data_IF_197669424820
#
_entry.id   IF_197669424820
#
_cell.length_a   1.000
_cell.length_b   1.000
_cell.length_c   1.000
_cell.angle_alpha   90.00
_cell.angle_beta   90.00
_cell.angle_gamma   90.00
#
_symmetry.space_group_name_H-M   'P 1'
#
loop_
_entity.id
_entity.type
_entity.pdbx_description
1 polymer ?
#
# COMPACT_ATOMS: atom_id res chain seq x y z
N UNK A 1 4.80 0.98 -1.41
CA UNK A 1 4.28 1.41 -2.42
C UNK A 1 3.03 0.65 -3.02
N UNK A 2 2.99 -0.75 -3.63
CA UNK A 2 2.09 -1.37 -3.96
C UNK A 2 0.54 -1.35 -3.03
N UNK A 3 0.42 -1.28 -1.91
CA UNK A 3 -0.69 -1.31 -1.43
C UNK A 3 -1.33 0.01 -1.63
N UNK A 4 -0.41 1.05 -1.91
CA UNK A 4 -1.04 2.45 -1.94
C UNK A 4 -1.24 3.16 -3.16
N UNK A 5 -0.60 2.48 -4.82
CA UNK A 5 -0.87 2.71 -5.91
C UNK A 5 -1.84 2.63 -6.02
N UNK A 6 -2.94 3.14 -6.82
CA UNK A 6 -4.24 2.81 -7.80
C UNK A 6 -4.05 2.76 -8.99
N UNK A 7 -4.17 1.84 -10.03
CA UNK A 7 -3.61 1.61 -11.48
C UNK A 7 -5.02 1.03 -11.61
N UNK A 8 -6.51 0.83 -12.55
CA UNK A 8 -7.22 -0.03 -12.95
C UNK A 8 -6.47 -1.31 -13.67
N UNK A 9 -5.25 -0.81 -14.40
CA UNK A 9 -4.68 -1.99 -15.09
C UNK A 9 -4.07 -3.04 -14.28
N UNK A 10 -3.67 -2.55 -13.58
CA UNK A 10 -2.61 -3.15 -12.62
C UNK A 10 -3.23 -3.90 -11.28
N UNK A 11 -4.31 -3.31 -11.01
CA UNK A 11 -5.08 -3.70 -9.95
C UNK A 11 -5.39 -5.33 -9.37
N UNK A 12 -5.43 -5.81 -10.51
CA UNK A 12 -6.11 -7.60 -10.59
C UNK A 12 -4.77 -8.07 -10.41
N UNK A 13 -3.70 -7.98 -10.45
CA UNK A 13 -2.36 -8.70 -10.56
C UNK A 13 -1.57 -7.67 -9.13
N UNK A 14 -1.20 -6.84 -8.61
CA UNK A 14 -0.88 -6.04 -7.37
C UNK A 14 -1.29 -6.54 -6.14
N UNK A 15 -2.84 -6.29 -6.36
CA UNK A 15 -3.78 -6.56 -5.25
C UNK A 15 -3.49 -7.67 -4.42
N UNK A 16 -3.29 -8.97 -4.83
CA UNK A 16 -2.89 -10.06 -4.33
C UNK A 16 -1.90 -10.39 -4.42
N UNK A 17 -0.67 -10.05 -4.81
CA UNK A 17 0.47 -10.13 -4.37
C UNK A 17 0.68 -8.88 -2.52
N UNK A 18 -0.12 -7.87 -2.73
CA UNK A 18 -0.27 -7.08 -1.44
C UNK A 18 -0.61 -8.01 -0.14
N UNK A 19 -1.90 -8.69 -0.74
CA UNK A 19 -2.60 -9.65 0.32
C UNK A 19 -1.69 -10.41 0.89
N UNK A 20 -1.00 -11.30 -0.30
CA UNK A 20 0.00 -12.83 0.09
C UNK A 20 1.21 -12.24 0.65
N UNK A 21 1.22 -10.86 0.96
CA UNK A 21 2.48 -10.02 1.77
C UNK A 21 1.81 -9.53 2.94
N UNK A 22 0.39 -9.88 2.83
CA UNK A 22 0.34 -9.50 4.35
C UNK A 22 -0.63 -10.60 5.68
N UNK A 23 -0.32 -10.14 6.66
CA UNK A 23 -1.34 -11.14 7.49
C UNK A 23 -1.77 -10.16 8.63
N UNK A 24 -2.56 -10.80 9.25
CA UNK A 24 -3.61 -9.98 10.94
C UNK A 24 -4.24 -8.87 10.28
N UNK A 25 -3.91 -7.53 11.11
CA UNK A 25 -4.76 -6.38 10.39
C UNK A 25 -4.23 -6.24 9.56
N UNK A 26 -3.11 -6.31 8.77
CA UNK A 26 -2.93 -5.58 7.66
C UNK A 26 -3.92 -6.47 6.39
N UNK A 27 -4.10 -7.97 6.50
CA UNK A 27 -4.66 -8.96 5.67
C UNK A 27 -5.91 -8.15 5.42
N UNK A 28 -6.65 -7.90 7.23
CA UNK A 28 -8.20 -7.72 7.03
C UNK A 28 -8.34 -6.43 6.45
N UNK A 29 -7.41 -5.51 7.10
CA UNK A 29 -7.66 -4.10 6.87
C UNK A 29 -7.93 -3.64 5.30
N UNK A 30 -6.85 -4.70 4.05
CA UNK A 30 -7.09 -4.74 3.11
C UNK A 30 -8.04 -5.22 2.22
N UNK A 31 -8.47 -6.27 2.76
CA UNK A 31 -9.41 -7.05 2.06
C UNK A 31 -10.91 -6.39 2.47
N UNK A 32 -11.17 -5.45 3.79
CA UNK A 32 -12.20 -4.90 3.76
C UNK A 32 -12.05 -3.50 3.01
N UNK A 33 -11.18 -2.65 2.16
CA UNK A 33 -11.55 -1.67 1.18
C UNK A 33 -10.90 -2.12 0.28
N UNK A 34 -10.77 -3.63 0.08
CA UNK A 34 -11.19 -4.47 -1.70
C UNK A 34 -11.85 -4.93 -1.74
N UNK A 35 -12.57 -4.78 -0.94
CA UNK A 35 -13.91 -5.68 -1.33
C UNK A 35 -15.19 -4.84 -2.48
N UNK A 36 -15.70 -5.49 -3.46
CA UNK A 36 -16.57 -4.24 -4.07
C UNK A 36 -17.79 -3.86 -3.55
N UNK A 37 -18.29 -4.60 -2.52
CA UNK A 37 -19.50 -3.99 -1.30
C UNK A 37 -18.86 -2.89 -0.77
N UNK A 38 -17.87 -2.62 -0.05
CA UNK A 38 -17.18 -1.28 0.41
C UNK A 38 -17.36 -0.25 0.01
N UNK A 39 -17.66 0.67 0.69
CA UNK A 39 -18.11 2.32 0.38
C UNK A 39 -16.87 2.80 0.15
N UNK A 40 -15.59 2.72 0.74
CA UNK A 40 -14.30 2.79 0.22
C UNK A 40 -13.34 2.05 -0.89
N UNK A 41 -14.14 1.27 -1.40
CA UNK A 41 -13.81 0.57 -2.56
C UNK A 41 -12.83 1.68 -3.70
N UNK A 42 -11.66 1.03 -3.90
CA UNK A 42 -10.85 2.22 -5.07
C UNK A 42 -10.82 2.57 -6.04
N UNK A 43 -12.04 1.06 -6.64
CA UNK A 43 -12.27 1.08 -8.08
C UNK A 43 -13.77 2.23 -8.08
N UNK A 44 -14.68 2.06 -7.31
CA UNK A 44 -15.55 2.89 -7.10
C UNK A 44 -15.71 4.00 -6.65
N UNK A 45 -14.18 4.91 -5.94
CA UNK A 45 -14.07 5.92 -5.74
C UNK A 45 -13.48 6.86 -6.90
N UNK A 46 -12.26 5.99 -7.81
CA UNK A 46 -11.14 6.70 -8.34
C UNK A 46 -11.71 6.20 -9.84
N UNK A 47 -12.69 5.54 -10.24
CA UNK A 47 -12.79 4.87 -11.43
C UNK A 47 -11.60 4.64 -12.72
N UNK A 48 -11.86 4.61 -13.69
CA UNK A 48 -10.84 3.38 -14.62
C UNK A 48 -9.84 4.69 -15.44
N UNK A 49 -9.85 6.43 -14.94
CA UNK A 49 -9.66 7.15 -15.84
C UNK A 49 -8.67 7.75 -14.68
N UNK A 50 -8.37 7.45 -13.68
CA UNK A 50 -7.39 8.07 -12.65
C UNK A 50 -6.17 7.30 -12.63
N UNK A 51 -5.70 7.36 -11.95
CA UNK A 51 -4.14 6.60 -11.70
C UNK A 51 -3.85 7.36 -10.32
N UNK A 52 -3.41 6.70 -9.54
CA UNK A 52 -2.07 6.95 -8.46
C UNK A 52 -1.29 6.58 -8.21
N UNK A 53 -0.11 7.12 -7.98
CA UNK A 53 1.06 6.76 -8.09
C UNK A 53 1.81 7.02 -6.71
N UNK A 54 2.47 6.05 -6.34
CA UNK A 54 2.65 6.17 -4.94
C UNK A 54 4.59 6.57 -4.35
N UNK A 55 5.10 7.47 -4.10
CA UNK A 55 6.55 7.39 -4.20
C UNK A 55 7.12 7.37 -2.43
N UNK A 56 7.77 7.25 -2.06
CA UNK A 56 8.46 6.86 -0.88
C UNK A 56 9.48 8.00 -0.94
N UNK A 57 9.25 8.98 0.15
CA UNK A 57 10.59 9.79 0.31
C UNK A 57 11.41 9.38 2.08
N UNK A 58 10.60 8.73 2.51
CA UNK A 58 11.79 8.28 3.48
C UNK A 58 10.89 6.94 4.24
N UNK A 59 12.12 6.44 4.90
CA UNK A 59 11.45 4.78 5.55
C UNK A 59 12.75 5.28 7.16
N UNK A 60 11.79 4.71 8.28
CA UNK A 60 12.41 5.18 9.42
C UNK A 60 12.14 3.97 10.30
N UNK A 61 12.94 3.06 10.97
CA UNK A 61 12.66 1.63 11.07
C UNK A 61 12.94 2.09 12.76
N UNK A 62 11.76 2.05 13.34
CA UNK A 62 10.81 2.36 14.47
C UNK A 62 11.62 1.64 15.92
N UNK A 63 11.57 0.39 15.45
CA UNK A 63 12.08 -1.17 16.78
C UNK A 63 11.90 -2.34 16.00
N UNK A 64 12.19 -3.48 16.19
CA UNK A 64 12.56 -4.81 15.88
C UNK A 64 11.62 -5.14 14.61
N UNK A 65 10.27 -4.52 15.01
CA UNK A 65 8.81 -4.72 14.28
C UNK A 65 7.99 -4.01 13.45
N UNK A 66 8.69 -2.95 13.74
CA UNK A 66 7.69 -1.20 13.32
C UNK A 66 8.37 -0.59 12.51
N UNK A 67 8.04 0.35 11.29
CA UNK A 67 8.78 0.94 10.69
C UNK A 67 7.63 2.32 10.58
N UNK A 68 8.56 3.60 10.01
CA UNK A 68 7.57 4.65 10.05
C UNK A 68 8.15 5.06 8.24
N UNK A 69 7.28 5.16 7.58
CA UNK A 69 7.08 5.49 5.60
C UNK A 69 6.85 6.69 5.40
N UNK A 70 7.08 7.74 5.16
CA UNK A 70 6.25 8.82 4.53
C UNK A 70 6.56 8.51 2.92
N UNK A 71 5.83 8.88 2.40
CA UNK A 71 5.14 9.42 0.76
C UNK A 71 4.11 10.53 0.44
N UNK A 72 4.48 10.23 -0.96
CA UNK A 72 3.71 10.97 -1.62
C UNK A 72 2.62 10.18 -2.18
N UNK A 73 1.64 10.31 -2.31
CA UNK A 73 0.38 9.93 -3.49
C UNK A 73 0.14 11.14 -4.61
N UNK A 74 0.91 10.73 -5.91
CA UNK A 74 0.05 11.62 -7.15
C UNK A 74 -1.11 10.97 -7.55
N UNK A 75 -2.18 12.19 -7.48
CA UNK A 75 -3.16 11.93 -8.62
C UNK A 75 -3.46 12.13 -9.62
N UNK A 76 -3.53 11.66 -10.49
CA UNK A 76 -3.25 11.95 -12.22
C UNK A 76 -4.77 11.78 -12.71
N UNK A 77 -5.40 12.21 -13.08
CA UNK A 77 -6.81 12.42 -14.17
C UNK A 77 -6.37 13.02 -15.48
N UNK A 78 -7.28 12.39 -16.68
CA UNK A 78 -7.50 13.43 -17.97
C UNK A 78 -7.83 14.73 -17.92
N UNK A 79 -7.37 15.18 -18.09
CA UNK A 79 -7.74 17.29 -18.61
C UNK A 79 -8.00 17.73 -16.85
N UNK A 80 -7.34 17.02 -15.56
CA UNK A 80 -7.24 17.45 -14.64
C UNK A 80 -5.50 17.83 -14.33
N UNK A 81 -5.59 19.06 -13.51
CA UNK A 81 -3.79 18.65 -13.06
C UNK A 81 -3.78 17.91 -11.74
N UNK A 82 -2.75 17.24 -11.67
CA UNK A 82 -2.33 16.61 -10.86
C UNK A 82 -2.14 16.86 -9.64
N UNK A 83 -2.52 16.08 -8.74
CA UNK A 83 -2.66 16.58 -7.02
C UNK A 83 -1.77 15.60 -6.06
N UNK A 84 -0.90 16.59 -5.81
CA UNK A 84 0.14 15.23 -4.72
C UNK A 84 -0.74 15.31 -2.94
N UNK A 85 -0.43 14.48 -2.23
CA UNK A 85 -0.61 14.84 -0.61
C UNK A 85 -0.02 13.98 -0.53
N UNK A 86 0.61 14.37 0.91
CA UNK A 86 1.68 13.62 2.03
C UNK A 86 1.31 12.52 2.66
N UNK A 87 1.73 11.85 2.56
CA UNK A 87 1.07 10.08 4.21
C UNK A 87 2.38 10.43 4.72
N UNK A 88 1.98 9.72 5.56
CA UNK A 88 2.72 8.95 6.82
C UNK A 88 1.97 7.56 7.11
N UNK A 89 2.45 6.26 7.18
CA UNK A 89 2.55 4.68 7.37
C UNK A 89 2.93 4.58 8.54
N UNK A 90 2.48 3.86 9.36
CA UNK A 90 2.98 3.04 10.99
C UNK A 90 2.96 1.47 9.85
N UNK A 91 3.92 0.87 9.41
CA UNK A 91 3.82 -0.76 9.38
C UNK A 91 4.32 -1.32 10.17
N UNK A 92 3.72 -2.61 10.71
CA UNK A 92 4.13 -3.64 11.09
C UNK A 92 4.88 -4.68 10.55
N UNK A 93 5.88 -4.82 10.90
CA UNK A 93 6.68 -6.07 9.93
C UNK A 93 6.83 -7.35 10.42
N UNK A 94 7.27 -8.82 9.97
CA UNK A 94 7.89 -9.56 10.39
C UNK A 94 8.67 -10.82 9.03
N UNK A 95 9.40 -11.23 9.39
CA UNK A 95 9.54 -12.43 8.69
C UNK A 95 9.83 -13.68 8.66
N UNK A 96 8.53 -13.90 8.18
CA UNK A 96 8.26 -15.94 8.42
C UNK A 96 8.91 -16.79 7.17
N UNK A 97 10.06 -16.96 7.18
CA UNK A 97 10.42 -17.60 6.17
C UNK A 97 9.48 -19.07 6.00
N UNK A 98 8.75 -18.87 5.04
CA UNK A 98 7.46 -19.80 4.93
C UNK A 98 8.09 -21.15 3.67
N UNK A 99 7.95 -22.36 4.32
CA UNK A 99 8.41 -23.23 3.20
C UNK A 99 7.37 -23.70 2.27
N UNK A 100 7.68 -22.48 0.91
CA UNK A 100 7.16 -22.02 -0.46
C UNK A 100 7.27 -23.35 -1.11
N UNK A 101 5.83 -23.41 -2.07
CA UNK A 101 5.49 -24.57 -2.64
C UNK A 101 6.29 -24.23 -3.98
N UNK A 102 6.91 -23.21 -4.87
CA UNK A 102 7.27 -23.21 -5.98
C UNK A 102 8.76 -22.10 -5.70
N UNK A 103 9.47 -22.26 -6.87
CA UNK A 103 10.48 -21.82 -6.89
C UNK A 103 10.68 -20.36 -7.16
N UNK A 104 9.26 -19.92 -7.63
CA UNK A 104 8.94 -18.69 -8.50
C UNK A 104 8.42 -17.07 -7.39
N UNK A 105 7.88 -18.56 -6.29
CA UNK A 105 6.95 -17.56 -4.72
C UNK A 105 8.02 -17.31 -4.34
N UNK A 106 9.32 -18.04 -4.00
CA UNK A 106 10.76 -17.84 -3.51
C UNK A 106 11.31 -16.91 -4.02
N UNK A 107 11.43 -16.38 -5.37
CA UNK A 107 12.18 -15.35 -5.99
C UNK A 107 11.00 -14.11 -5.44
N UNK A 108 9.80 -13.92 -5.62
CA UNK A 108 9.62 -12.75 -4.86
C UNK A 108 8.97 -12.24 -2.97
N UNK A 109 9.56 -13.14 -2.50
CA UNK A 109 9.58 -13.28 -1.33
C UNK A 109 10.86 -13.91 -0.20
N UNK A 110 11.86 -14.05 -0.68
CA UNK A 110 12.97 -14.59 -0.45
C UNK A 110 13.48 -15.33 1.27
N UNK A 111 12.87 -13.52 1.80
CA UNK A 111 12.86 -13.39 3.42
C UNK A 111 11.83 -13.73 4.31
N UNK A 112 10.74 -14.06 3.23
CA UNK A 112 8.97 -14.33 3.85
C UNK A 112 8.98 -13.37 4.51
N UNK A 113 9.29 -11.68 3.91
CA UNK A 113 8.71 -10.67 4.93
C UNK A 113 7.18 -10.61 4.63
N UNK A 114 6.30 -10.18 5.96
CA UNK A 114 5.33 -9.98 5.86
C UNK A 114 4.63 -8.52 6.56
N UNK A 115 3.76 -8.04 6.07
CA UNK A 115 3.13 -6.82 6.74
C UNK A 115 2.35 -7.18 7.87
N UNK A 116 2.35 -7.38 8.75
CA UNK A 116 1.34 -7.53 9.51
C UNK A 116 0.08 -6.69 10.62
N UNK A 117 1.10 -4.86 10.76
CA UNK A 117 -0.19 -4.22 10.65
C UNK A 117 0.00 -2.96 10.06
N UNK A 118 -0.76 -2.35 9.22
CA UNK A 118 -0.57 -1.21 8.72
C UNK A 118 -1.58 -0.13 9.15
N UNK A 119 -1.27 1.14 8.96
CA UNK A 119 -1.77 2.09 9.16
C UNK A 119 -1.39 3.58 8.64
N UNK A 120 -2.30 4.29 8.33
CA UNK A 120 -2.11 5.35 7.39
C UNK A 120 -2.70 6.57 7.84
N UNK A 121 -2.00 8.12 7.86
CA UNK A 121 -2.92 8.99 8.03
C UNK A 121 -2.21 9.97 7.28
N UNK A 122 -2.76 10.82 6.56
CA UNK A 122 -2.29 12.52 5.86
C UNK A 122 -1.63 12.97 6.61
N UNK A 123 -0.43 13.65 5.91
CA UNK A 123 0.14 14.72 7.12
C UNK A 123 -0.31 16.10 6.67
N UNK A 124 -0.99 16.71 7.51
CA UNK A 124 -1.57 18.06 8.03
C UNK A 124 -0.35 18.84 7.36
N UNK A 125 -0.39 19.50 5.75
CA UNK A 125 0.40 20.58 5.66
C UNK A 125 0.29 22.00 6.69
N UNK A 126 1.49 21.77 7.25
CA UNK A 126 1.92 22.66 8.14
C UNK A 126 2.10 23.45 6.89
N UNK A 127 1.06 25.02 6.80
CA UNK A 127 1.43 26.04 5.91
C UNK A 127 2.78 26.36 6.23
N UNK A 128 4.01 26.23 5.99
CA UNK A 128 5.23 26.48 5.60
C UNK A 128 5.20 27.97 5.32
N UNK A 129 5.18 29.17 6.44
CA UNK A 129 5.48 30.54 6.90
C UNK A 129 6.64 31.24 5.38
#
# INVERSE_FOLDING_TARGET
TNRETYDPNDNPERIPLVDAMSKDQAQASLRAIWNSGSDDYPPQIYGPDTTITTRVRSISVLDEDTAQVRFVRRLEKAGIEPVERDFVAVVGFDFDPRVERSLDQVWRNPLGFTVTGYRIDAETLDPRG
#
